data_IF_008677586123
#
_entry.id   IF_008677586123
#
_cell.length_a   1.000
_cell.length_b   1.000
_cell.length_c   1.000
_cell.angle_alpha   90.00
_cell.angle_beta   90.00
_cell.angle_gamma   90.00
#
_symmetry.space_group_name_H-M   'P 1'
#
loop_
_entity.id
_entity.type
_entity.pdbx_description
1 polymer ?
#
# COMPACT_ATOMS: atom_id res chain seq x y z
N UNK A 1 2.39 -6.38 -15.67
CA UNK A 1 1.20 -5.70 -15.24
C UNK A 1 1.76 -4.57 -14.05
N UNK A 2 1.60 -3.46 -14.05
CA UNK A 2 2.37 -2.90 -13.22
C UNK A 2 1.50 -3.56 -11.75
N UNK A 3 2.18 -3.66 -10.78
CA UNK A 3 2.19 -3.07 -9.24
C UNK A 3 1.25 -2.72 -8.87
N UNK A 4 -0.12 -2.86 -8.03
CA UNK A 4 -1.40 -2.13 -7.91
C UNK A 4 -1.06 -0.64 -7.09
N UNK A 5 -1.60 -0.18 -6.84
CA UNK A 5 -1.50 1.57 -5.93
C UNK A 5 -1.75 0.68 -5.01
N UNK A 6 -1.30 -0.30 -3.55
CA UNK A 6 -2.04 0.10 -2.51
C UNK A 6 -1.94 0.96 -1.38
N UNK A 7 -1.18 2.11 -1.58
CA UNK A 7 -1.93 3.39 -1.61
C UNK A 7 -2.79 3.87 -1.55
N UNK A 8 -3.96 3.89 -2.79
CA UNK A 8 -5.04 4.15 -3.79
C UNK A 8 -5.74 2.96 -2.66
N UNK A 9 -5.66 2.16 -2.99
CA UNK A 9 -6.00 0.85 -2.28
C UNK A 9 -6.45 1.09 -0.73
N UNK A 10 -5.56 1.56 -0.31
CA UNK A 10 -5.85 1.41 1.66
C UNK A 10 -6.71 2.44 1.53
N UNK A 11 -6.55 3.96 0.98
CA UNK A 11 -7.67 4.73 1.05
C UNK A 11 -9.09 4.27 0.81
N UNK A 12 -9.29 3.55 0.01
CA UNK A 12 -10.51 3.25 -0.82
C UNK A 12 -10.98 2.31 0.62
N UNK A 13 -10.15 1.08 1.30
CA UNK A 13 -10.54 0.20 2.43
C UNK A 13 -11.36 1.36 3.39
N UNK A 14 -10.59 2.50 3.92
CA UNK A 14 -10.46 3.60 4.85
C UNK A 14 -11.92 4.26 4.47
N UNK A 15 -12.57 4.78 3.35
CA UNK A 15 -13.47 4.87 2.56
C UNK A 15 -14.65 4.03 3.22
N UNK A 16 -14.19 2.86 2.86
CA UNK A 16 -15.62 1.80 2.80
C UNK A 16 -15.70 1.35 4.63
N UNK A 17 -15.08 1.73 5.05
CA UNK A 17 -14.88 1.46 6.39
C UNK A 17 -15.79 2.53 7.42
N UNK A 18 -15.56 3.88 6.78
CA UNK A 18 -16.33 4.75 7.29
C UNK A 18 -17.87 4.91 6.39
N UNK A 19 -18.13 4.52 5.12
CA UNK A 19 -19.73 4.28 4.46
C UNK A 19 -20.65 3.42 5.61
N UNK A 20 -20.06 2.07 6.07
CA UNK A 20 -20.44 1.46 6.24
C UNK A 20 -21.04 1.65 7.94
N UNK A 21 -22.56 0.70 7.76
CA UNK A 21 -22.98 1.06 9.22
C UNK A 21 -23.40 -0.14 10.29
N UNK A 22 -22.82 -1.23 9.28
CA UNK A 22 -22.06 -2.67 10.31
C UNK A 22 -20.73 -3.03 10.84
N UNK A 23 -20.59 -3.10 11.89
CA UNK A 23 -19.26 -3.07 12.79
C UNK A 23 -18.01 -4.41 12.05
N UNK A 24 -19.04 -5.34 11.77
CA UNK A 24 -18.16 -6.33 11.45
C UNK A 24 -17.87 -6.29 10.00
N UNK A 25 -18.39 -5.02 9.26
CA UNK A 25 -17.82 -5.06 7.80
C UNK A 25 -16.70 -3.75 7.76
N UNK A 26 -16.94 -2.97 8.98
CA UNK A 26 -16.29 -1.59 9.23
C UNK A 26 -14.53 -2.60 9.70
N UNK A 27 -14.75 -3.46 10.34
CA UNK A 27 -13.41 -4.41 11.08
C UNK A 27 -12.87 -4.98 9.92
N UNK A 28 -13.56 -5.79 9.07
CA UNK A 28 -12.83 -6.26 8.17
C UNK A 28 -12.34 -5.29 7.22
N UNK A 29 -13.19 -4.01 7.00
CA UNK A 29 -12.70 -2.83 5.76
C UNK A 29 -11.00 -2.05 6.54
N UNK A 30 -10.81 -2.10 7.86
CA UNK A 30 -10.16 -1.84 8.45
C UNK A 30 -8.57 -2.34 8.28
N UNK A 31 -8.89 -3.94 8.60
CA UNK A 31 -7.84 -4.77 8.47
C UNK A 31 -7.54 -4.75 6.85
N UNK A 32 -8.10 -4.84 6.48
CA UNK A 32 -7.63 -4.29 4.46
C UNK A 32 -6.80 -3.53 4.17
N UNK A 33 -7.46 -2.16 5.04
CA UNK A 33 -6.40 -1.08 5.37
C UNK A 33 -5.01 -1.17 5.84
N UNK A 34 -5.01 -1.85 7.11
CA UNK A 34 -3.84 -1.92 7.13
C UNK A 34 -2.91 -3.07 6.29
N UNK A 35 -3.70 -3.89 6.13
CA UNK A 35 -2.80 -5.27 5.16
C UNK A 35 -2.26 -4.37 3.57
N UNK A 36 -3.10 -3.39 2.91
CA UNK A 36 -2.24 -2.80 2.07
C UNK A 36 -1.25 -1.62 2.39
N UNK A 37 -1.53 -0.97 3.82
CA UNK A 37 -0.19 0.06 4.48
C UNK A 37 1.09 -0.63 4.10
N UNK A 38 0.94 -1.95 4.85
CA UNK A 38 2.40 -2.78 4.78
C UNK A 38 2.74 -3.16 3.18
N UNK A 39 1.87 -3.50 2.99
CA UNK A 39 2.25 -3.87 0.88
C UNK A 39 2.96 -2.45 0.83
N UNK A 40 2.15 -1.45 0.65
CA UNK A 40 2.49 0.25 0.26
C UNK A 40 4.00 0.50 0.64
N UNK A 41 4.40 -0.04 2.20
CA UNK A 41 5.72 0.35 2.62
C UNK A 41 6.57 -0.71 1.83
N UNK A 42 6.30 -1.83 1.82
CA UNK A 42 7.12 -2.63 1.21
C UNK A 42 7.49 -2.20 0.13
N UNK A 43 6.67 -1.59 -1.19
CA UNK A 43 6.65 -1.47 -2.50
C UNK A 43 7.68 -0.15 -2.14
N UNK A 44 7.55 0.32 -1.43
CA UNK A 44 8.37 1.78 -1.22
C UNK A 44 9.41 1.38 -0.84
N UNK A 45 10.25 0.51 -0.29
CA UNK A 45 10.98 0.09 0.01
C UNK A 45 12.45 -0.39 -0.95
N UNK A 46 11.52 -1.13 -1.58
CA UNK A 46 11.84 -2.07 -3.03
C UNK A 46 11.99 -0.85 -3.79
N UNK A 47 11.73 -0.27 -4.44
CA UNK A 47 11.47 0.29 -5.06
C UNK A 47 12.91 1.73 -4.74
N UNK A 48 13.03 2.43 -3.56
CA UNK A 48 14.15 3.02 -3.02
C UNK A 48 15.65 2.23 -3.34
N UNK A 49 15.39 0.58 -2.82
CA UNK A 49 16.54 0.18 -2.93
C UNK A 49 17.08 -0.08 -4.34
N UNK A 50 16.32 -0.60 -4.94
CA UNK A 50 16.41 -0.15 -6.83
C UNK A 50 16.59 0.90 -6.92
N UNK A 51 16.17 2.37 -6.97
CA UNK A 51 17.17 3.40 -7.53
C UNK A 51 18.55 3.39 -6.94
N UNK A 52 18.91 3.11 -6.03
CA UNK A 52 20.14 3.08 -5.43
C UNK A 52 21.22 2.68 -5.94
N UNK A 53 20.48 1.62 -5.95
CA UNK A 53 21.40 0.61 -7.22
C UNK A 53 21.61 0.49 -8.71
N UNK A 54 20.65 1.28 -8.68
CA UNK A 54 20.65 1.88 -10.24
C UNK A 54 21.56 3.15 -10.21
N UNK A 55 21.31 4.21 -9.41
CA UNK A 55 22.20 5.18 -9.45
C UNK A 55 23.93 5.07 -9.27
N UNK A 56 23.90 4.07 -8.45
CA UNK A 56 25.31 3.22 -7.82
C UNK A 56 26.19 2.83 -9.05
N UNK A 57 25.33 1.56 -10.08
CA UNK A 57 25.58 1.33 -11.61
C UNK A 57 25.98 2.66 -12.76
N UNK A 58 25.02 3.50 -12.22
CA UNK A 58 25.60 4.88 -13.75
C UNK A 58 26.27 5.69 -12.48
N UNK A 59 26.85 5.72 -11.81
CA UNK A 59 28.51 6.52 -11.62
C UNK A 59 29.60 5.57 -11.59
N UNK A 60 29.28 4.32 -12.35
CA UNK A 60 30.92 3.30 -12.65
C UNK A 60 31.06 3.74 -13.75
#
# INVERSE_FOLDING_TARGET
MANPDFRALASQARSEADATTLDNVRQRCLRSEAAFIIMAQRQEFVDRSRARREAAAAAI
#
